data_IF_454082813162
#
_entry.id   IF_454082813162
#
_cell.length_a   1.000
_cell.length_b   1.000
_cell.length_c   1.000
_cell.angle_alpha   90.00
_cell.angle_beta   90.00
_cell.angle_gamma   90.00
#
_symmetry.space_group_name_H-M   'P 1'
#
loop_
_entity.id
_entity.type
_entity.pdbx_description
1 polymer ?
#
# COMPACT_ATOMS: atom_id res chain seq x y z
N UNK A 1 -27.52 -31.16 -45.64
CA UNK A 1 -27.44 -30.55 -46.60
C UNK A 1 -26.21 -30.18 -47.28
N UNK A 2 -25.45 -31.31 -47.98
CA UNK A 2 -24.10 -30.96 -48.15
C UNK A 2 -23.85 -29.89 -49.21
N UNK A 3 -22.26 -29.12 -49.51
CA UNK A 3 -22.20 -28.47 -50.69
C UNK A 3 -20.73 -28.92 -50.50
N UNK A 4 -20.65 -29.78 -51.63
CA UNK A 4 -19.50 -29.78 -52.78
C UNK A 4 -18.93 -28.77 -53.26
N UNK A 5 -17.59 -28.67 -52.85
CA UNK A 5 -16.78 -27.57 -53.74
C UNK A 5 -15.66 -28.53 -55.00
N UNK A 6 -15.88 -27.72 -56.12
CA UNK A 6 -15.53 -28.60 -57.73
C UNK A 6 -14.02 -28.20 -57.49
N UNK A 7 -13.47 -29.00 -58.47
CA UNK A 7 -12.08 -29.21 -58.78
C UNK A 7 -11.85 -28.55 -60.07
N UNK A 8 -11.28 -27.38 -60.22
CA UNK A 8 -10.76 -26.66 -61.92
C UNK A 8 -9.19 -26.74 -61.84
N UNK A 9 -9.04 -26.77 -62.87
CA UNK A 9 -7.42 -27.34 -63.33
C UNK A 9 -7.01 -26.44 -64.76
N UNK A 10 -5.85 -26.20 -65.31
CA UNK A 10 -4.94 -25.68 -66.21
C UNK A 10 -4.07 -25.13 -65.78
N UNK A 11 -2.50 -25.45 -66.39
CA UNK A 11 -1.65 -26.06 -67.28
C UNK A 11 -1.23 -25.10 -68.34
N UNK A 12 0.13 -24.51 -67.95
CA UNK A 12 0.85 -23.98 -69.50
C UNK A 12 0.36 -23.12 -70.72
N UNK A 13 1.23 -22.76 -71.28
CA UNK A 13 2.76 -22.97 -71.82
C UNK A 13 3.67 -21.53 -72.26
N UNK A 14 4.93 -22.09 -72.19
CA UNK A 14 5.78 -21.89 -73.21
C UNK A 14 6.61 -20.46 -73.95
N UNK A 15 7.92 -20.35 -73.22
CA UNK A 15 8.89 -19.98 -74.28
C UNK A 15 9.39 -18.29 -74.88
N UNK A 16 10.12 -17.73 -74.74
CA UNK A 16 10.69 -17.36 -76.11
C UNK A 16 12.15 -17.02 -75.95
N UNK A 17 13.25 -16.58 -76.85
CA UNK A 17 14.95 -16.17 -76.14
C UNK A 17 15.02 -15.28 -77.54
N UNK A 18 16.49 -14.67 -77.34
CA UNK A 18 17.18 -13.96 -76.83
C UNK A 18 18.41 -13.21 -77.52
N UNK A 19 19.26 -12.29 -77.17
CA UNK A 19 20.60 -11.61 -77.80
C UNK A 19 21.37 -10.84 -76.65
N UNK A 20 22.66 -10.58 -76.41
CA UNK A 20 23.79 -11.33 -77.03
C UNK A 20 25.26 -10.52 -76.96
N UNK A 21 26.07 -11.13 -76.18
CA UNK A 21 27.48 -10.69 -76.11
C UNK A 21 27.68 -9.42 -75.75
N UNK A 22 29.18 -8.84 -75.69
CA UNK A 22 30.59 -9.28 -74.83
C UNK A 22 30.39 -8.60 -73.69
N UNK A 23 31.71 -8.62 -72.89
CA UNK A 23 32.82 -9.55 -72.64
C UNK A 23 33.05 -9.90 -71.33
N UNK A 24 34.73 -10.11 -71.16
CA UNK A 24 35.29 -9.73 -69.94
C UNK A 24 36.89 -9.07 -70.13
N UNK A 25 37.85 -8.67 -69.54
CA UNK A 25 38.73 -9.70 -68.52
C UNK A 25 38.93 -9.14 -67.09
N UNK A 26 39.42 -10.27 -66.46
CA UNK A 26 40.11 -10.42 -65.34
C UNK A 26 40.84 -9.03 -64.55
N UNK A 27 40.60 -8.44 -63.40
CA UNK A 27 41.90 -9.38 -62.54
C UNK A 27 42.18 -8.30 -61.21
N UNK A 28 42.51 -9.24 -60.04
CA UNK A 28 43.15 -8.78 -58.93
C UNK A 28 42.29 -8.11 -58.09
N UNK A 29 42.19 -8.76 -56.83
CA UNK A 29 41.44 -8.41 -55.26
C UNK A 29 42.85 -7.90 -54.29
N UNK A 30 42.30 -6.49 -53.69
CA UNK A 30 42.40 -6.39 -52.59
C UNK A 30 41.16 -6.41 -51.47
N UNK A 31 41.11 -7.32 -49.96
CA UNK A 31 40.57 -6.40 -49.29
C UNK A 31 40.00 -5.36 -48.50
N UNK A 32 38.76 -6.04 -48.06
CA UNK A 32 37.57 -4.75 -47.71
C UNK A 32 36.95 -5.51 -46.77
N UNK A 33 36.71 -4.84 -44.97
CA UNK A 33 36.48 -5.85 -44.02
C UNK A 33 34.67 -5.54 -43.92
N UNK A 34 33.86 -6.15 -42.99
CA UNK A 34 32.42 -6.14 -42.99
C UNK A 34 31.77 -4.83 -42.49
N UNK A 35 30.69 -4.76 -42.76
CA UNK A 35 29.57 -3.86 -42.06
C UNK A 35 29.46 -2.46 -42.30
N UNK A 36 28.08 -2.56 -43.67
CA UNK A 36 27.27 -1.40 -43.96
C UNK A 36 26.17 -1.69 -43.63
N UNK A 37 25.84 -2.73 -43.31
CA UNK A 37 24.11 -3.09 -43.60
C UNK A 37 23.39 -2.29 -42.61
N UNK A 38 22.88 -1.21 -42.97
CA UNK A 38 22.24 -0.26 -41.85
C UNK A 38 21.53 1.33 -42.20
N UNK A 39 22.49 1.98 -43.61
CA UNK A 39 23.21 2.81 -43.95
C UNK A 39 21.82 2.94 -45.57
N UNK A 40 21.40 3.62 -45.38
CA UNK A 40 20.32 4.51 -46.54
C UNK A 40 21.18 5.99 -47.07
N UNK A 41 20.99 5.94 -48.35
CA UNK A 41 21.66 7.17 -48.99
C UNK A 41 20.56 8.32 -49.47
N UNK A 42 20.34 9.56 -48.49
CA UNK A 42 19.49 10.50 -48.70
C UNK A 42 19.48 10.94 -50.31
N UNK A 43 18.83 11.90 -51.16
CA UNK A 43 18.63 12.59 -52.19
C UNK A 43 19.81 13.86 -51.74
N UNK A 44 20.79 13.89 -52.54
CA UNK A 44 22.09 15.16 -51.94
C UNK A 44 23.29 14.03 -51.58
N UNK A 45 22.99 12.64 -51.44
CA UNK A 45 24.71 12.21 -51.46
C UNK A 45 24.77 11.69 -49.62
N UNK A 46 24.19 11.80 -48.97
CA UNK A 46 24.57 11.98 -47.69
C UNK A 46 24.21 10.15 -46.88
N UNK A 47 24.86 9.84 -46.84
CA UNK A 47 24.41 7.89 -45.71
C UNK A 47 23.84 8.86 -44.43
N UNK A 48 22.70 7.96 -44.14
CA UNK A 48 22.21 8.26 -43.17
C UNK A 48 21.68 6.82 -42.57
N UNK A 49 21.71 6.61 -40.80
CA UNK A 49 21.04 5.23 -40.47
C UNK A 49 19.54 5.08 -40.92
N UNK A 50 19.29 4.10 -41.59
CA UNK A 50 18.17 3.50 -41.81
C UNK A 50 17.54 3.30 -40.58
N UNK A 51 16.09 4.29 -40.63
CA UNK A 51 15.19 3.96 -39.45
C UNK A 51 13.91 2.70 -39.80
N UNK A 52 14.17 1.90 -40.13
CA UNK A 52 13.70 0.43 -40.15
C UNK A 52 12.67 0.40 -38.98
N UNK A 53 11.59 0.54 -39.27
CA UNK A 53 9.84 0.65 -38.67
C UNK A 53 9.82 -1.52 -38.13
N UNK A 54 10.45 -2.18 -39.24
CA UNK A 54 10.69 -3.59 -38.58
C UNK A 54 11.72 -3.34 -37.46
N UNK A 55 11.19 -3.53 -36.19
CA UNK A 55 11.61 -4.36 -35.37
C UNK A 55 11.33 -5.49 -35.10
N UNK A 56 12.00 -6.11 -36.11
CA UNK A 56 12.68 -7.64 -35.98
C UNK A 56 13.14 -7.48 -34.61
N UNK A 57 12.21 -7.96 -33.34
CA UNK A 57 12.63 -8.09 -32.15
C UNK A 57 14.21 -9.25 -32.26
N UNK A 58 15.19 -8.55 -31.84
CA UNK A 58 15.87 -9.31 -31.63
C UNK A 58 16.21 -9.84 -30.48
N UNK A 59 15.03 -10.21 -30.20
CA UNK A 59 15.04 -11.35 -28.92
C UNK A 59 15.27 -12.66 -29.51
N UNK A 60 16.70 -12.95 -29.33
CA UNK A 60 17.48 -14.06 -29.08
C UNK A 60 16.91 -14.97 -27.87
N UNK A 61 15.40 -15.55 -28.53
CA UNK A 61 14.81 -16.80 -27.39
C UNK A 61 16.00 -16.88 -26.38
N UNK A 62 15.70 -16.90 -24.98
CA UNK A 62 16.83 -16.73 -24.26
C UNK A 62 16.78 -18.67 -23.87
N UNK A 63 18.01 -18.88 -23.96
CA UNK A 63 17.71 -20.60 -24.36
C UNK A 63 17.67 -21.44 -22.65
N UNK A 64 16.35 -21.86 -23.43
CA UNK A 64 15.91 -22.97 -22.49
C UNK A 64 16.82 -24.09 -22.27
N UNK A 65 17.50 -23.80 -20.30
CA UNK A 65 18.26 -24.93 -20.01
C UNK A 65 17.36 -25.59 -19.20
N UNK A 66 17.90 -27.33 -19.79
CA UNK A 66 17.19 -28.17 -18.24
C UNK A 66 18.36 -28.12 -17.55
N UNK A 67 17.44 -28.69 -16.57
CA UNK A 67 18.60 -28.62 -14.81
C UNK A 67 18.30 -29.80 -14.28
N UNK A 68 18.91 -30.35 -13.59
CA UNK A 68 18.38 -31.74 -12.73
C UNK A 68 19.03 -31.76 -11.74
N UNK A 69 17.73 -31.24 -10.30
CA UNK A 69 17.43 -31.00 -9.09
C UNK A 69 17.46 -32.47 -8.35
N UNK A 70 18.20 -32.92 -7.42
CA UNK A 70 18.58 -33.69 -6.48
C UNK A 70 17.58 -33.37 -5.75
N UNK A 71 16.17 -34.26 -5.37
CA UNK A 71 15.68 -33.99 -3.90
C UNK A 71 15.35 -35.01 -3.22
N UNK A 72 16.03 -35.19 -2.33
CA UNK A 72 16.32 -36.71 -1.34
C UNK A 72 16.85 -37.71 -2.40
N UNK A 73 16.24 -38.69 -2.24
CA UNK A 73 16.81 -39.64 -3.22
C UNK A 73 16.05 -39.66 -4.72
N UNK A 74 15.21 -38.51 -4.97
CA UNK A 74 14.40 -38.58 -6.62
C UNK A 74 15.64 -37.56 -7.65
N UNK A 75 14.98 -37.15 -8.91
CA UNK A 75 15.59 -36.11 -9.50
C UNK A 75 14.79 -35.51 -10.01
N UNK A 76 14.23 -34.42 -10.10
CA UNK A 76 13.45 -33.50 -11.30
C UNK A 76 13.99 -32.59 -12.31
N UNK A 77 13.72 -32.86 -13.44
CA UNK A 77 14.25 -32.26 -14.24
C UNK A 77 13.71 -31.68 -14.77
N UNK A 78 13.82 -30.14 -14.99
CA UNK A 78 13.15 -28.59 -15.15
C UNK A 78 13.63 -28.29 -16.18
N UNK A 79 13.02 -27.34 -16.99
CA UNK A 79 13.27 -26.62 -18.01
C UNK A 79 12.73 -25.29 -18.11
N UNK A 80 13.96 -24.35 -17.64
CA UNK A 80 14.03 -22.93 -17.35
C UNK A 80 14.79 -22.09 -18.51
N UNK A 81 14.63 -20.71 -17.99
CA UNK A 81 15.65 -19.79 -19.11
C UNK A 81 17.12 -19.75 -18.38
N UNK A 82 18.28 -19.72 -19.36
CA UNK A 82 19.52 -19.28 -18.88
C UNK A 82 19.58 -18.10 -17.65
N UNK A 83 18.77 -17.08 -18.14
CA UNK A 83 18.67 -15.72 -17.44
C UNK A 83 17.80 -15.56 -16.27
N UNK A 84 16.92 -16.79 -15.84
CA UNK A 84 16.51 -16.58 -15.02
C UNK A 84 17.19 -16.54 -13.67
N UNK A 85 16.72 -16.66 -12.32
CA UNK A 85 17.08 -16.71 -10.95
C UNK A 85 16.87 -17.83 -9.89
N UNK A 86 17.45 -18.19 -9.18
CA UNK A 86 17.26 -19.37 -8.62
C UNK A 86 15.72 -18.87 -7.79
N UNK A 87 15.21 -17.71 -7.36
CA UNK A 87 13.67 -17.64 -7.06
C UNK A 87 12.73 -18.00 -7.92
N UNK A 88 13.06 -18.21 -8.83
CA UNK A 88 12.43 -18.60 -10.58
C UNK A 88 12.23 -20.17 -10.53
N UNK A 89 13.44 -20.53 -10.24
CA UNK A 89 13.88 -21.98 -9.81
C UNK A 89 12.91 -22.73 -9.02
N UNK A 90 12.82 -22.05 -7.37
CA UNK A 90 12.64 -22.11 -6.12
C UNK A 90 11.17 -22.38 -6.98
N UNK A 91 10.53 -21.74 -7.44
CA UNK A 91 8.40 -21.80 -7.59
C UNK A 91 8.49 -22.81 -8.64
N UNK A 92 9.21 -23.13 -9.41
CA UNK A 92 8.74 -24.75 -10.14
C UNK A 92 8.80 -25.36 -9.42
N UNK A 93 10.44 -25.78 -8.62
CA UNK A 93 10.30 -27.15 -7.82
C UNK A 93 9.50 -27.15 -6.59
N UNK A 94 8.69 -25.49 -6.07
CA UNK A 94 7.77 -25.94 -5.06
C UNK A 94 6.50 -26.72 -5.64
N UNK A 95 5.87 -26.81 -6.35
CA UNK A 95 5.12 -27.31 -7.53
C UNK A 95 5.19 -29.12 -8.18
N UNK A 96 6.13 -29.10 -7.70
CA UNK A 96 7.28 -30.66 -8.06
C UNK A 96 7.60 -31.17 -6.74
N UNK A 97 7.73 -30.33 -5.70
CA UNK A 97 8.16 -31.37 -4.27
C UNK A 97 7.30 -30.88 -3.70
N UNK A 98 6.34 -29.89 -3.46
CA UNK A 98 5.64 -29.45 -2.25
C UNK A 98 6.09 -28.73 -1.63
N UNK A 99 7.31 -28.15 -1.65
CA UNK A 99 8.18 -27.39 -0.24
C UNK A 99 7.74 -25.77 -0.84
N UNK A 100 7.76 -25.21 0.31
CA UNK A 100 7.75 -23.52 0.17
C UNK A 100 9.21 -22.99 -0.76
N UNK A 101 8.72 -21.90 -0.92
CA UNK A 101 10.28 -21.46 -1.77
C UNK A 101 11.13 -20.93 -0.83
N UNK A 102 10.50 -20.51 0.36
CA UNK A 102 11.37 -20.20 1.61
C UNK A 102 12.14 -21.58 2.36
N UNK A 103 11.53 -22.19 2.34
CA UNK A 103 11.81 -23.80 3.20
C UNK A 103 13.07 -24.61 2.40
N UNK A 104 13.33 -24.23 0.94
CA UNK A 104 14.02 -24.39 0.07
C UNK A 104 15.52 -23.48 -0.08
N UNK A 105 16.66 -24.90 0.38
CA UNK A 105 18.35 -24.55 0.29
C UNK A 105 18.84 -25.18 -1.14
N UNK A 106 19.15 -24.14 -1.77
CA UNK A 106 20.01 -24.70 -3.20
C UNK A 106 21.06 -24.81 -3.16
N UNK A 107 22.05 -26.19 -3.32
CA UNK A 107 23.05 -26.42 -3.19
C UNK A 107 23.72 -26.65 -4.94
N UNK A 108 24.36 -25.73 -5.73
CA UNK A 108 25.41 -25.92 -6.75
C UNK A 108 26.74 -25.76 -6.44
N UNK A 109 27.47 -26.75 -7.17
CA UNK A 109 28.60 -26.66 -7.07
C UNK A 109 29.56 -26.47 -5.37
N UNK A 110 28.91 -26.98 -4.84
CA UNK A 110 28.91 -27.14 -2.91
C UNK A 110 28.99 -25.91 -2.36
N UNK A 111 28.16 -24.84 -3.25
CA UNK A 111 27.58 -23.17 -2.53
C UNK A 111 26.59 -23.23 -2.80
N UNK A 112 25.95 -23.00 -1.04
CA UNK A 112 24.32 -22.30 -1.06
C UNK A 112 24.10 -21.07 -2.48
N UNK A 113 23.31 -21.39 -2.94
CA UNK A 113 22.56 -20.13 -3.73
C UNK A 113 21.51 -19.59 -3.17
N UNK A 114 21.58 -18.23 -3.27
CA UNK A 114 20.72 -16.78 -2.81
C UNK A 114 19.67 -17.04 -4.53
N UNK A 115 18.54 -16.66 -3.79
CA UNK A 115 17.09 -16.75 -4.49
C UNK A 115 17.57 -15.37 -5.80
N UNK A 116 17.85 -14.25 -5.03
CA UNK A 116 18.01 -13.24 -6.03
C UNK A 116 19.68 -13.49 -7.37
N UNK A 117 20.50 -14.41 -6.48
CA UNK A 117 21.41 -14.85 -8.07
C UNK A 117 20.91 -15.48 -8.75
N UNK A 118 21.31 -14.75 -10.38
CA UNK A 118 21.25 -15.34 -11.89
C UNK A 118 21.67 -16.94 -12.16
N UNK A 119 20.82 -17.92 -12.34
CA UNK A 119 21.34 -19.00 -13.26
C UNK A 119 23.10 -18.97 -13.76
N UNK A 120 22.83 -17.97 -14.86
CA UNK A 120 23.71 -17.90 -15.51
C UNK A 120 25.37 -17.20 -14.85
N UNK A 121 25.34 -16.35 -14.21
CA UNK A 121 26.26 -15.73 -13.02
C UNK A 121 26.56 -16.87 -12.32
N UNK A 122 26.09 -17.73 -11.93
CA UNK A 122 26.92 -18.79 -11.15
C UNK A 122 26.99 -19.81 -11.55
N UNK A 123 26.89 -20.03 -13.16
CA UNK A 123 27.64 -21.05 -14.02
C UNK A 123 26.74 -22.25 -14.24
N UNK A 124 25.55 -22.02 -13.72
CA UNK A 124 24.56 -23.17 -14.50
C UNK A 124 24.50 -23.19 -15.82
N UNK A 125 24.84 -24.55 -16.46
CA UNK A 125 24.13 -24.46 -18.07
C UNK A 125 23.36 -25.52 -17.83
N UNK A 126 22.80 -26.28 -19.50
CA UNK A 126 22.07 -26.85 -19.58
C UNK A 126 23.13 -28.66 -19.47
N UNK A 127 22.00 -29.20 -18.45
CA UNK A 127 22.57 -30.45 -17.85
C UNK A 127 22.89 -30.62 -16.35
N UNK A 128 23.13 -29.22 -16.14
CA UNK A 128 23.20 -28.74 -14.39
C UNK A 128 22.62 -29.54 -13.51
N UNK A 129 23.85 -30.36 -12.56
CA UNK A 129 23.26 -30.54 -11.33
C UNK A 129 22.88 -29.84 -10.33
N UNK A 130 22.13 -29.56 -9.37
CA UNK A 130 21.62 -29.00 -8.42
C UNK A 130 21.24 -30.18 -7.24
N UNK A 131 21.26 -29.93 -5.95
CA UNK A 131 21.04 -30.51 -4.61
C UNK A 131 20.21 -29.64 -4.39
N UNK A 132 18.71 -29.87 -4.25
CA UNK A 132 17.79 -29.52 -3.40
C UNK A 132 17.69 -30.16 -2.12
N UNK A 133 18.06 -29.05 -0.44
CA UNK A 133 17.59 -29.59 0.79
C UNK A 133 16.08 -28.65 1.19
N UNK A 134 15.73 -29.82 1.90
CA UNK A 134 14.99 -28.72 2.64
C UNK A 134 15.11 -28.32 4.19
N UNK A 135 15.01 -27.04 4.44
CA UNK A 135 15.73 -26.60 5.30
C UNK A 135 14.33 -25.94 6.55
N UNK A 136 14.98 -27.32 7.57
CA UNK A 136 13.79 -27.14 8.46
C UNK A 136 13.74 -26.09 9.34
N UNK A 137 14.51 -25.20 9.89
CA UNK A 137 14.52 -24.20 10.29
C UNK A 137 14.28 -23.20 10.17
N UNK A 138 13.86 -23.01 8.25
CA UNK A 138 13.15 -22.06 7.45
C UNK A 138 11.74 -22.33 7.65
N UNK A 139 11.42 -23.64 7.83
CA UNK A 139 10.09 -24.22 7.47
C UNK A 139 9.31 -23.84 9.00
N UNK A 140 10.12 -24.32 10.21
CA UNK A 140 10.02 -24.22 11.70
C UNK A 140 9.59 -22.17 11.62
N UNK A 141 10.54 -21.67 11.41
CA UNK A 141 10.43 -19.95 11.47
C UNK A 141 8.90 -19.99 11.09
N UNK A 142 8.71 -20.00 9.81
CA UNK A 142 7.88 -19.95 8.84
C UNK A 142 6.51 -20.12 9.18
N UNK A 143 6.09 -21.15 10.04
CA UNK A 143 5.18 -21.52 10.38
C UNK A 143 4.76 -21.00 11.73
N UNK A 144 5.83 -20.54 13.00
CA UNK A 144 5.95 -19.31 13.94
C UNK A 144 5.31 -18.32 13.16
N UNK A 145 5.72 -17.84 12.22
CA UNK A 145 5.92 -16.33 11.73
C UNK A 145 4.08 -16.13 10.97
N UNK A 146 3.61 -17.48 10.62
CA UNK A 146 1.96 -17.63 9.84
C UNK A 146 0.98 -17.75 11.27
N UNK A 147 1.59 -18.45 12.36
CA UNK A 147 1.30 -18.08 13.52
C UNK A 147 0.76 -16.91 14.28
N UNK A 148 2.09 -15.98 14.39
CA UNK A 148 1.87 -14.68 14.60
C UNK A 148 0.80 -14.03 14.01
N UNK A 149 1.36 -13.56 12.99
CA UNK A 149 -0.20 -13.13 11.68
C UNK A 149 -1.23 -13.15 11.51
N UNK A 150 -1.71 -14.83 11.95
CA UNK A 150 -3.37 -15.16 12.33
C UNK A 150 -3.86 -14.75 13.09
N UNK A 151 -2.79 -14.41 14.48
CA UNK A 151 -2.99 -14.22 15.84
C UNK A 151 -3.65 -12.59 15.78
N UNK A 152 -2.46 -11.67 14.97
CA UNK A 152 -2.87 -10.22 14.19
C UNK A 152 -3.99 -10.09 13.88
N UNK A 153 -3.89 -10.88 12.87
CA UNK A 153 -5.61 -10.62 12.01
C UNK A 153 -6.67 -11.01 12.65
N UNK A 154 -6.41 -11.82 13.99
CA UNK A 154 -7.95 -12.34 14.55
C UNK A 154 -8.46 -10.88 15.14
N UNK A 155 -7.28 -10.62 16.03
CA UNK A 155 -7.55 -9.10 16.55
C UNK A 155 -7.69 -8.25 15.84
N UNK A 156 -7.17 -7.55 14.67
CA UNK A 156 -7.53 -6.28 13.94
C UNK A 156 -9.04 -6.89 13.98
N UNK A 157 -9.26 -8.10 13.17
CA UNK A 157 -10.95 -8.52 12.76
C UNK A 157 -11.46 -8.13 13.99
N UNK A 158 -11.55 -7.92 15.18
CA UNK A 158 -12.03 -8.21 16.40
C UNK A 158 -12.22 -6.57 16.83
N UNK A 159 -10.95 -6.05 16.67
CA UNK A 159 -11.18 -4.79 16.97
C UNK A 159 -11.92 -3.70 15.58
N UNK A 160 -11.61 -4.09 14.45
CA UNK A 160 -13.06 -3.71 13.25
C UNK A 160 -14.49 -3.99 13.80
N UNK A 161 -14.87 -5.39 14.26
CA UNK A 161 -15.95 -5.31 14.86
C UNK A 161 -16.55 -4.23 15.69
N UNK A 162 -15.15 -4.33 16.89
CA UNK A 162 -15.69 -3.31 17.86
C UNK A 162 -15.74 -1.83 17.40
N UNK A 163 -14.98 -1.32 16.82
CA UNK A 163 -15.12 -0.56 15.88
C UNK A 163 -16.92 0.19 15.19
N UNK A 164 -16.58 -0.81 14.29
CA UNK A 164 -18.26 -1.06 13.83
C UNK A 164 -19.53 -0.76 14.91
N UNK A 165 -19.54 -1.34 16.23
CA UNK A 165 -20.48 -1.06 17.13
C UNK A 165 -20.11 0.31 17.80
N UNK A 166 -19.14 0.69 18.05
CA UNK A 166 -18.63 2.24 18.40
C UNK A 166 -19.25 3.22 17.59
N UNK A 167 -19.19 2.90 16.41
CA UNK A 167 -19.84 4.07 15.06
C UNK A 167 -20.85 4.19 15.60
N UNK A 168 -22.01 3.01 15.71
CA UNK A 168 -23.34 2.74 16.19
C UNK A 168 -24.20 3.59 17.41
N UNK A 169 -23.13 3.19 18.45
CA UNK A 169 -23.31 3.82 19.47
C UNK A 169 -23.12 5.42 19.06
N UNK A 170 -21.86 5.74 19.03
CA UNK A 170 -21.76 7.08 18.44
C UNK A 170 -22.93 7.98 17.74
N UNK A 171 -23.64 7.13 16.68
CA UNK A 171 -24.86 7.90 15.99
C UNK A 171 -25.68 8.12 17.22
N UNK A 172 -26.39 7.10 18.56
CA UNK A 172 -27.45 6.97 19.01
C UNK A 172 -26.66 8.14 20.41
N UNK A 173 -25.18 8.51 20.86
CA UNK A 173 -24.92 9.62 20.71
C UNK A 173 -25.39 10.93 20.48
N UNK A 174 -25.09 11.03 19.02
CA UNK A 174 -24.92 12.18 19.17
C UNK A 174 -26.70 12.52 18.86
N UNK A 175 -27.76 11.42 18.41
CA UNK A 175 -29.37 11.57 18.36
C UNK A 175 -29.80 12.19 19.83
N UNK A 176 -29.50 11.49 20.87
CA UNK A 176 -29.87 12.05 22.37
C UNK A 176 -29.25 13.81 22.54
N UNK A 177 -27.80 13.67 21.89
CA UNK A 177 -27.81 14.69 22.23
C UNK A 177 -28.51 16.15 21.47
N UNK A 178 -28.96 16.20 20.26
CA UNK A 178 -29.69 17.05 19.78
C UNK A 178 -31.37 16.88 20.35
N UNK A 179 -31.48 15.85 21.20
CA UNK A 179 -32.58 15.69 21.15
C UNK A 179 -32.70 16.71 22.65
N UNK A 180 -31.68 16.31 23.27
CA UNK A 180 -31.46 17.30 24.69
C UNK A 180 -30.70 18.89 24.85
N UNK A 181 -30.30 19.02 23.82
CA UNK A 181 -29.93 20.10 23.64
C UNK A 181 -31.13 20.82 22.65
N UNK A 182 -32.29 20.26 22.38
CA UNK A 182 -33.83 20.97 21.83
C UNK A 182 -34.11 20.95 23.00
N UNK A 183 -34.28 21.04 24.01
CA UNK A 183 -35.15 20.85 25.35
C UNK A 183 -36.20 19.43 25.68
N UNK A 184 -35.80 18.38 25.09
CA UNK A 184 -36.45 17.51 25.21
C UNK A 184 -35.90 16.33 26.26
N UNK A 185 -36.85 16.23 27.25
CA UNK A 185 -36.15 15.28 28.32
C UNK A 185 -36.69 14.17 28.17
N UNK A 186 -34.89 12.97 28.05
CA UNK A 186 -34.70 11.97 27.44
C UNK A 186 -34.74 11.02 28.66
N UNK A 187 -35.76 9.98 28.62
CA UNK A 187 -35.29 8.66 29.59
C UNK A 187 -34.09 8.52 30.76
N UNK A 188 -34.40 8.81 31.67
CA UNK A 188 -32.51 8.60 32.24
C UNK A 188 -32.06 6.93 31.95
N UNK A 189 -33.00 6.13 31.97
CA UNK A 189 -32.71 4.56 31.26
C UNK A 189 -32.12 4.42 30.69
N UNK A 190 -32.76 5.29 29.08
CA UNK A 190 -32.00 5.33 28.10
C UNK A 190 -30.05 6.25 28.14
N UNK A 191 -29.94 6.56 28.80
CA UNK A 191 -28.53 7.19 29.13
C UNK A 191 -27.95 6.25 29.64
N UNK A 192 -28.43 5.53 30.60
CA UNK A 192 -27.48 4.50 31.82
C UNK A 192 -27.38 3.25 30.67
N UNK A 193 -28.24 2.98 29.78
CA UNK A 193 -27.73 1.98 28.46
C UNK A 193 -26.57 1.88 27.74
N UNK A 194 -27.09 3.39 27.33
CA UNK A 194 -26.21 3.70 26.60
C UNK A 194 -24.68 3.93 27.31
N UNK A 195 -24.17 4.08 28.50
CA UNK A 195 -22.90 4.23 29.00
C UNK A 195 -22.45 2.40 29.17
N UNK A 196 -23.75 1.63 29.57
CA UNK A 196 -23.22 0.42 29.85
C UNK A 196 -22.56 -0.17 28.62
N UNK A 197 -23.48 0.04 27.54
CA UNK A 197 -23.29 -0.40 26.23
C UNK A 197 -21.38 -0.05 25.89
N UNK A 198 -21.28 1.01 25.92
CA UNK A 198 -20.26 2.08 25.88
C UNK A 198 -18.98 1.30 26.78
N UNK A 199 -19.41 0.73 27.85
CA UNK A 199 -18.48 0.44 29.16
C UNK A 199 -18.14 -1.21 28.27
N UNK A 200 -19.25 -1.67 27.60
CA UNK A 200 -19.26 -3.15 27.17
C UNK A 200 -17.71 -3.18 26.51
N UNK A 201 -18.10 -1.87 25.17
CA UNK A 201 -17.02 -2.15 24.38
C UNK A 201 -15.38 -1.93 25.14
N UNK A 202 -15.53 -0.78 26.12
CA UNK A 202 -14.09 -0.78 26.54
C UNK A 202 -13.30 -2.23 26.72
N UNK A 203 -14.42 -2.94 27.55
CA UNK A 203 -13.96 -4.37 28.19
C UNK A 203 -13.94 -5.46 26.80
N UNK A 204 -14.26 -5.56 25.76
CA UNK A 204 -14.10 -5.95 24.83
C UNK A 204 -12.59 -5.37 23.92
N UNK A 205 -12.47 -4.18 24.29
CA UNK A 205 -10.99 -3.47 23.63
C UNK A 205 -10.00 -4.64 25.02
N UNK A 206 -9.83 -4.02 25.99
CA UNK A 206 -9.15 -4.44 26.43
C UNK A 206 -8.65 -6.00 26.21
N UNK A 207 -9.57 -6.68 26.71
CA UNK A 207 -9.56 -8.04 26.65
C UNK A 207 -9.06 -8.72 25.05
N UNK A 208 -8.89 -7.93 23.82
CA UNK A 208 -7.84 -8.02 22.66
C UNK A 208 -6.08 -8.24 23.03
N UNK A 209 -5.82 -9.17 23.05
CA UNK A 209 -4.43 -9.20 22.94
C UNK A 209 -4.04 -8.68 21.77
N UNK A 210 -2.82 -7.67 21.67
CA UNK A 210 -2.73 -6.72 20.85
C UNK A 210 -1.19 -5.95 21.27
N UNK A 211 -0.66 -6.41 19.51
CA UNK A 211 0.65 -5.73 19.67
C UNK A 211 0.86 -4.89 18.37
N UNK A 212 1.96 -3.88 17.97
CA UNK A 212 2.19 -3.33 17.32
C UNK A 212 1.15 -2.38 16.58
N UNK A 213 1.26 -2.45 15.52
CA UNK A 213 -0.25 -1.38 14.98
C UNK A 213 -1.39 -1.65 15.49
N UNK A 214 -1.74 -3.02 15.44
CA UNK A 214 -2.82 -3.37 16.13
C UNK A 214 -3.40 -2.57 17.69
N UNK A 215 -2.11 -2.67 18.50
CA UNK A 215 -2.25 -2.21 19.54
C UNK A 215 -2.59 -0.44 19.39
N UNK A 216 -1.88 -0.09 18.20
CA UNK A 216 -2.41 1.71 18.20
C UNK A 216 -3.87 1.43 17.94
N UNK A 217 -4.16 0.79 17.05
CA UNK A 217 -5.94 0.97 16.51
C UNK A 217 -6.75 0.19 17.52
N UNK A 218 -5.99 -0.27 18.95
CA UNK A 218 -7.07 -0.62 20.04
C UNK A 218 -7.10 0.52 20.86
N UNK A 219 -6.35 1.17 20.85
CA UNK A 219 -5.81 2.73 21.71
C UNK A 219 -6.82 3.73 21.12
N UNK A 220 -6.45 4.07 20.04
CA UNK A 220 -7.35 4.78 19.23
C UNK A 220 -9.28 4.52 19.90
N UNK A 221 -9.58 3.21 19.73
CA UNK A 221 -10.98 2.91 20.19
C UNK A 221 -11.40 3.38 21.70
N UNK A 222 -10.24 2.87 22.10
CA UNK A 222 -10.57 3.08 23.80
C UNK A 222 -10.90 4.54 23.58
N UNK A 223 -10.15 5.42 23.13
CA UNK A 223 -9.63 7.32 23.93
C UNK A 223 -11.39 7.69 22.90
N UNK A 224 -11.72 6.87 22.07
CA UNK A 224 -13.04 7.04 21.02
C UNK A 224 -14.04 6.95 22.41
N UNK A 225 -14.18 6.11 22.92
CA UNK A 225 -15.47 5.35 23.42
C UNK A 225 -15.61 5.94 25.01
N UNK A 226 -13.85 6.01 25.55
CA UNK A 226 -13.97 7.43 26.79
C UNK A 226 -14.72 8.57 25.90
N UNK A 227 -14.02 9.21 25.34
CA UNK A 227 -14.76 10.71 24.81
C UNK A 227 -16.41 10.95 24.57
N UNK A 228 -16.83 9.61 24.02
CA UNK A 228 -18.56 9.08 24.09
C UNK A 228 -19.14 9.24 25.32
N UNK A 229 -18.85 8.48 26.19
CA UNK A 229 -19.11 8.11 27.72
C UNK A 229 -18.85 9.66 28.44
N UNK A 230 -17.85 10.40 28.40
CA UNK A 230 -17.86 11.82 29.10
C UNK A 230 -19.06 12.54 28.38
N UNK A 231 -19.08 12.52 26.78
CA UNK A 231 -20.59 13.22 26.80
C UNK A 231 -21.76 12.66 26.97
N UNK A 232 -21.85 12.00 27.10
CA UNK A 232 -23.35 10.77 27.89
C UNK A 232 -23.31 11.02 29.14
N UNK A 233 -22.36 11.11 29.65
CA UNK A 233 -22.37 11.85 31.29
C UNK A 233 -22.76 13.70 31.53
N UNK A 234 -22.34 14.04 30.59
CA UNK A 234 -22.64 15.53 30.64
C UNK A 234 -24.04 15.73 29.68
N UNK A 235 -24.38 14.76 29.10
CA UNK A 235 -25.62 14.61 28.57
C UNK A 235 -26.87 14.13 29.81
N UNK A 236 -26.35 13.49 30.99
CA UNK A 236 -27.24 12.85 31.89
C UNK A 236 -27.59 13.77 32.82
N UNK A 237 -26.11 15.04 33.34
CA UNK A 237 -26.14 16.35 33.88
C UNK A 237 -26.92 17.38 33.72
N UNK A 238 -27.08 17.43 31.97
CA UNK A 238 -28.24 18.52 31.65
C UNK A 238 -29.68 17.79 31.46
N UNK A 239 -29.82 16.79 31.61
CA UNK A 239 -31.28 16.26 31.16
C UNK A 239 -31.94 16.01 32.93
N UNK A 240 -30.87 15.65 33.52
CA UNK A 240 -31.48 16.16 35.42
C UNK A 240 -31.62 17.30 35.18
N UNK A 241 -31.43 18.53 35.13
CA UNK A 241 -31.29 19.83 35.05
C UNK A 241 -32.65 20.44 34.36
N UNK A 242 -32.87 19.55 33.30
CA UNK A 242 -34.57 20.23 32.67
C UNK A 242 -35.73 20.22 33.54
N UNK A 243 -35.71 19.39 34.38
CA UNK A 243 -36.59 19.24 35.88
C UNK A 243 -36.70 20.51 36.32
N UNK A 244 -36.20 21.57 36.72
CA UNK A 244 -36.09 22.44 37.63
C UNK A 244 -36.56 24.08 36.40
N UNK A 245 -37.47 23.84 35.75
CA UNK A 245 -38.09 25.29 34.94
C UNK A 245 -39.23 25.42 35.44
N UNK A 246 -39.66 25.87 36.62
CA UNK A 246 -40.73 26.63 36.70
C UNK A 246 -41.72 27.64 36.05
N UNK A 247 -42.98 27.29 35.25
CA UNK A 247 -43.21 27.83 34.83
C UNK A 247 -43.89 28.98 35.59
N UNK A 248 -43.00 29.95 35.96
CA UNK A 248 -43.64 31.23 36.63
C UNK A 248 -43.34 32.46 36.14
N UNK A 249 -43.86 33.30 35.14
CA UNK A 249 -44.42 34.89 35.51
C UNK A 249 -45.32 35.17 34.00
N UNK A 250 -46.59 35.07 33.84
CA UNK A 250 -47.38 36.65 33.10
C UNK A 250 -47.33 37.35 34.12
N UNK A 251 -47.36 38.79 33.24
CA UNK A 251 -47.97 39.94 33.62
C UNK A 251 -46.95 40.87 35.18
N UNK A 252 -46.29 41.90 34.93
CA UNK A 252 -47.23 42.76 34.52
C UNK A 252 -46.54 43.94 33.91
N UNK A 253 -47.39 44.72 33.04
CA UNK A 253 -46.94 45.80 32.60
C UNK A 253 -47.40 47.21 33.27
N UNK A 254 -46.15 48.39 33.65
CA UNK A 254 -46.13 49.56 33.79
C UNK A 254 -45.54 49.73 32.86
N UNK A 255 -45.89 51.33 32.31
CA UNK A 255 -45.62 52.70 31.76
C UNK A 255 -44.72 53.03 32.87
N UNK A 256 -43.71 54.02 32.91
CA UNK A 256 -43.57 55.24 33.38
C UNK A 256 -43.03 56.29 32.94
N UNK A 257 -42.85 57.50 32.32
CA UNK A 257 -42.03 58.24 31.35
C UNK A 257 -41.18 58.62 32.67
N UNK A 258 -39.79 59.19 31.52
CA UNK A 258 -38.54 58.82 32.77
C UNK A 258 -38.42 61.11 32.61
N UNK A 259 -37.17 60.58 33.57
CA UNK A 259 -36.33 62.20 33.80
C UNK A 259 -35.01 61.74 34.11
N UNK A 260 -34.24 62.65 33.84
CA UNK A 260 -32.81 62.04 34.40
C UNK A 260 -32.98 63.09 35.71
N UNK A 261 -31.61 62.90 36.28
CA UNK A 261 -30.84 64.15 36.76
C UNK A 261 -29.09 63.30 36.26
N UNK A 262 -28.54 64.67 36.56
CA UNK A 262 -26.82 64.85 35.75
C UNK A 262 -26.08 65.11 37.12
N UNK A 263 -24.92 64.95 37.63
CA UNK A 263 -24.03 65.36 37.72
C UNK A 263 -23.74 65.90 39.19
N UNK A 264 -23.07 65.86 40.11
CA UNK A 264 -22.27 66.48 40.87
C UNK A 264 -20.77 66.15 40.89
N UNK A 265 -19.51 67.09 40.39
CA UNK A 265 -17.96 66.77 40.15
C UNK A 265 -17.54 67.25 41.38
N UNK A 266 -16.44 67.02 41.97
CA UNK A 266 -14.66 67.28 41.96
C UNK A 266 -13.74 66.48 42.64
N UNK A 267 -12.96 65.91 42.13
CA UNK A 267 -11.82 67.13 42.34
C UNK A 267 -10.71 66.38 40.96
N UNK A 268 -10.03 67.14 40.63
CA UNK A 268 -8.95 66.87 39.35
C UNK A 268 -7.47 68.33 39.63
N UNK A 269 -6.73 67.39 39.68
CA UNK A 269 -5.32 68.47 39.96
C UNK A 269 -4.17 67.99 38.80
N UNK A 270 -3.73 69.23 38.69
CA UNK A 270 -2.54 68.39 36.99
C UNK A 270 -1.26 68.53 37.83
N UNK A 271 -0.36 67.01 36.85
CA UNK A 271 0.45 67.20 35.93
C UNK A 271 1.78 68.59 35.79
N UNK A 272 2.60 66.88 34.72
CA UNK A 272 4.05 67.72 33.79
C UNK A 272 5.08 66.77 34.90
N UNK A 273 5.77 66.07 33.54
CA UNK A 273 7.09 66.28 33.67
C UNK A 273 8.44 65.94 34.17
N UNK A 274 9.15 64.71 34.53
CA UNK A 274 10.48 64.78 35.70
C UNK A 274 10.80 63.47 34.66
N UNK A 275 12.38 63.23 33.65
CA UNK A 275 12.92 62.85 33.42
C UNK A 275 13.60 61.74 33.69
N UNK A 276 13.98 60.58 32.29
CA UNK A 276 15.26 59.13 33.31
C UNK A 276 14.94 57.97 34.17
N UNK A 277 14.73 56.97 33.68
CA UNK A 277 16.18 56.06 33.77
C UNK A 277 15.85 54.98 32.57
N UNK A 278 16.78 54.31 32.08
CA UNK A 278 16.41 52.91 31.30
C UNK A 278 16.58 51.86 31.88
N UNK A 279 16.36 50.46 31.79
CA UNK A 279 16.31 49.05 32.23
C UNK A 279 15.55 48.03 31.14
N UNK A 280 15.70 47.33 30.24
CA UNK A 280 15.57 46.22 29.57
C UNK A 280 15.58 45.28 30.00
N UNK A 281 14.31 44.22 30.13
CA UNK A 281 14.37 43.34 30.70
C UNK A 281 14.74 41.94 29.50
N UNK A 282 15.71 41.06 29.86
CA UNK A 282 16.71 39.61 28.73
C UNK A 282 16.24 39.03 29.67
N UNK A 283 15.21 38.06 29.30
CA UNK A 283 14.96 36.71 30.01
C UNK A 283 15.75 35.47 28.97
N UNK A 284 16.48 34.93 28.95
CA UNK A 284 17.37 33.90 28.21
C UNK A 284 16.78 32.56 28.44
N UNK A 285 16.73 31.64 26.99
CA UNK A 285 16.40 30.63 26.48
C UNK A 285 17.77 29.41 26.28
N UNK A 286 18.15 28.62 26.74
CA UNK A 286 18.94 27.83 26.44
C UNK A 286 19.31 26.91 28.12
N UNK A 287 18.77 25.34 27.65
CA UNK A 287 19.58 24.73 28.54
C UNK A 287 19.83 22.92 27.38
N UNK A 288 21.08 22.54 27.07
CA UNK A 288 21.27 21.35 26.44
C UNK A 288 22.30 20.76 26.91
N UNK A 289 21.69 19.68 26.73
CA UNK A 289 23.40 18.19 27.20
C UNK A 289 24.01 18.44 27.89
N UNK A 290 24.02 17.07 29.22
CA UNK A 290 25.09 16.03 29.07
C UNK A 290 23.91 14.76 28.55
#
# INVERSE_FOLDING_TARGET
MNKEYSILRMKNPIVAKPATWLSSPARGGFEAAPAAEGLEVRPGGMLVQKRSSDSNQNYNPVPNIKVKVKYGSVYHEILIASQSNFGEMKKMLAGLTGLHTQDQKLIYKEKERDSKAFLDNCGVKNGSKIVLIEDELSKERRILESRKNSKMDKASKEIAAIKFEVDKLAKQVARIEMEINGGKKVVETVLLSLIELLMTQLINLDAIAADGDVKLQRRMQVKRVQKYIEVVDMLKIKNSGMAKIPLQQQRNNQMFTGKIPQNFQKQQEQRKQGNLSAGAFVVTTKWETF
#
